data_IF_722323835166
#
_entry.id   IF_722323835166
#
_cell.length_a   1.000
_cell.length_b   1.000
_cell.length_c   1.000
_cell.angle_alpha   90.00
_cell.angle_beta   90.00
_cell.angle_gamma   90.00
#
_symmetry.space_group_name_H-M   'P 1'
#
loop_
_entity.id
_entity.type
_entity.pdbx_description
1 polymer ?
#
# COMPACT_ATOMS: atom_id res chain seq x y z
N UNK A 1 6.88 -1.54 -8.79
CA UNK A 1 6.05 -2.44 -7.96
C UNK A 1 6.34 -3.83 -7.58
N UNK A 2 5.96 -4.55 -6.43
CA UNK A 2 6.27 -5.76 -5.71
C UNK A 2 5.80 -6.88 -6.88
N UNK A 3 6.48 -7.73 -6.37
CA UNK A 3 5.87 -9.21 -7.20
C UNK A 3 4.08 -9.16 -6.48
N UNK A 4 4.17 -9.41 -5.26
CA UNK A 4 2.71 -9.42 -4.81
C UNK A 4 1.82 -8.44 -4.85
N UNK A 5 2.45 -7.00 -5.57
CA UNK A 5 1.13 -6.20 -6.42
C UNK A 5 0.88 -6.59 -7.65
N UNK A 6 1.57 -7.10 -8.28
CA UNK A 6 1.67 -7.37 -9.24
C UNK A 6 0.50 -8.89 -9.42
N UNK A 7 0.49 -9.75 -8.91
CA UNK A 7 -0.07 -11.13 -8.55
C UNK A 7 -1.43 -10.44 -8.13
N UNK A 8 -1.61 -9.41 -7.10
CA UNK A 8 -3.05 -9.01 -6.88
C UNK A 8 -3.64 -8.08 -8.05
N UNK A 9 -3.17 -7.40 -8.94
CA UNK A 9 -3.05 -6.94 -10.00
C UNK A 9 -4.07 -7.62 -11.11
N UNK A 10 -3.13 -8.60 -11.15
CA UNK A 10 -3.72 -10.01 -12.42
C UNK A 10 -5.09 -10.73 -11.57
N UNK A 11 -5.24 -10.59 -10.49
CA UNK A 11 -6.35 -11.08 -9.48
C UNK A 11 -7.50 -10.42 -9.47
N UNK A 12 -7.59 -8.74 -10.17
CA UNK A 12 -8.63 -7.96 -9.72
C UNK A 12 -9.25 -8.29 -11.28
N UNK A 13 -10.58 -7.53 -11.41
CA UNK A 13 -11.80 -6.96 -12.32
C UNK A 13 -10.81 -6.53 -13.15
N UNK A 14 -11.06 -6.06 -14.78
CA UNK A 14 -10.37 -5.46 -15.52
C UNK A 14 -10.69 -4.00 -15.16
N UNK A 15 -11.97 -3.22 -15.05
CA UNK A 15 -12.32 -2.14 -14.54
C UNK A 15 -11.46 -1.47 -13.56
N UNK A 16 -11.10 -2.60 -12.61
CA UNK A 16 -10.31 -2.11 -11.31
C UNK A 16 -9.02 -1.66 -11.69
N UNK A 17 -8.19 -3.10 -12.35
CA UNK A 17 -7.07 -3.06 -12.87
C UNK A 17 -6.88 -1.96 -13.98
N UNK A 18 -7.67 -1.37 -14.56
CA UNK A 18 -7.83 -0.12 -15.37
C UNK A 18 -7.05 1.14 -14.23
N UNK A 19 -7.83 0.95 -12.90
CA UNK A 19 -8.09 2.15 -12.54
C UNK A 19 -6.42 2.15 -11.97
N UNK A 20 -5.99 1.06 -11.57
CA UNK A 20 -4.67 1.05 -10.92
C UNK A 20 -3.60 1.47 -12.10
N UNK A 21 -3.70 0.79 -13.26
CA UNK A 21 -2.49 1.54 -13.70
C UNK A 21 -2.66 2.94 -14.51
N UNK A 22 -3.77 3.52 -14.24
CA UNK A 22 -3.56 4.59 -14.35
C UNK A 22 -3.37 5.58 -13.12
N UNK A 23 -3.42 5.12 -11.64
CA UNK A 23 -2.56 5.77 -10.70
C UNK A 23 -0.97 5.38 -11.12
N UNK A 24 -0.69 4.45 -11.36
CA UNK A 24 0.88 4.15 -10.88
C UNK A 24 1.19 5.05 -12.34
N UNK A 25 0.72 5.56 -13.66
CA UNK A 25 1.12 6.83 -13.84
C UNK A 25 0.94 8.06 -13.36
N UNK A 26 0.21 8.21 -12.58
CA UNK A 26 -0.26 9.47 -11.77
C UNK A 26 0.68 9.44 -10.83
N UNK A 27 1.53 8.41 -9.83
CA UNK A 27 2.20 8.42 -9.28
C UNK A 27 4.13 8.74 -9.77
N UNK A 28 4.22 8.06 -11.07
CA UNK A 28 5.39 8.54 -11.61
C UNK A 28 5.35 9.95 -11.94
N UNK A 29 4.35 10.29 -12.87
CA UNK A 29 4.26 11.93 -12.33
C UNK A 29 3.85 13.01 -11.41
N UNK A 30 3.88 12.69 -10.18
CA UNK A 30 2.98 13.42 -9.39
C UNK A 30 4.13 13.26 -7.84
N UNK A 31 4.39 11.85 -7.70
CA UNK A 31 5.20 11.03 -6.35
C UNK A 31 4.13 11.25 -5.24
N UNK A 32 4.68 11.66 -4.27
CA UNK A 32 4.28 11.27 -2.84
C UNK A 32 2.32 12.38 -3.39
N UNK A 33 2.23 13.10 -3.92
CA UNK A 33 0.91 13.95 -4.08
C UNK A 33 -0.31 13.33 -4.81
N UNK A 34 0.38 12.20 -5.57
CA UNK A 34 -0.62 11.41 -6.43
C UNK A 34 -1.55 10.09 -5.25
N UNK A 35 -0.82 10.32 -3.97
CA UNK A 35 -1.69 9.53 -2.77
C UNK A 35 -2.69 10.24 -1.77
N UNK A 36 -3.33 9.52 -0.81
CA UNK A 36 -4.34 10.45 -0.27
C UNK A 36 -3.55 11.10 1.10
N UNK A 37 -2.93 9.84 2.13
CA UNK A 37 -2.95 9.82 3.23
C UNK A 37 -1.43 9.12 3.99
N UNK A 38 -0.64 9.64 4.55
CA UNK A 38 -0.25 8.75 5.35
C UNK A 38 -0.99 7.47 6.73
N UNK A 39 -0.70 5.92 6.58
CA UNK A 39 -1.34 5.61 7.46
C UNK A 39 -0.27 5.97 8.85
N UNK A 40 -1.13 5.40 9.94
CA UNK A 40 -0.90 5.68 11.37
C UNK A 40 -0.37 4.52 11.91
N UNK A 41 0.46 4.41 12.83
CA UNK A 41 0.81 3.63 13.85
C UNK A 41 2.11 3.53 14.21
N UNK A 42 2.93 2.45 14.42
CA UNK A 42 4.79 2.20 14.68
C UNK A 42 5.59 2.01 13.54
N UNK A 43 6.62 2.54 12.90
CA UNK A 43 7.69 2.41 11.98
C UNK A 43 7.49 0.60 11.43
N UNK A 44 7.35 0.31 10.36
CA UNK A 44 7.40 0.90 9.18
C UNK A 44 5.69 1.57 8.71
N UNK A 45 4.65 1.46 9.67
CA UNK A 45 3.86 1.62 9.13
C UNK A 45 3.32 3.28 8.67
N UNK A 46 3.63 3.90 10.12
CA UNK A 46 3.70 5.53 9.96
C UNK A 46 4.20 6.24 8.67
N UNK A 47 5.07 5.65 8.07
CA UNK A 47 5.75 6.08 6.47
C UNK A 47 5.00 5.79 5.35
N UNK A 48 4.15 4.35 5.70
CA UNK A 48 3.34 4.13 3.73
C UNK A 48 2.22 5.11 3.74
N UNK A 49 2.08 4.78 2.48
CA UNK A 49 0.98 6.16 2.12
C UNK A 49 -0.36 5.27 1.25
N UNK A 50 -1.17 5.63 1.51
CA UNK A 50 -2.75 4.67 0.76
C UNK A 50 -3.28 5.62 0.14
N UNK A 51 -3.86 5.27 -1.29
CA UNK A 51 -4.68 5.80 -2.10
C UNK A 51 -5.96 5.35 -2.24
N UNK A 52 -7.00 5.70 -1.86
CA UNK A 52 -8.14 5.33 -2.82
C UNK A 52 -8.55 5.30 -4.11
N UNK A 53 -8.88 3.91 -4.78
CA UNK A 53 -8.59 3.91 -6.45
C UNK A 53 -10.24 4.22 -6.59
N UNK A 54 -11.46 4.50 -5.75
CA UNK A 54 -12.21 4.02 -6.15
C UNK A 54 -13.41 3.14 -5.19
N UNK A 55 -14.38 3.19 -4.93
CA UNK A 55 -15.15 1.92 -4.03
C UNK A 55 -14.25 1.51 -2.73
N UNK A 56 -14.28 0.52 -2.99
CA UNK A 56 -12.98 -0.60 -1.81
C UNK A 56 -11.84 -0.44 -1.84
N UNK A 57 -11.41 -0.27 -3.35
CA UNK A 57 -9.84 -0.37 -3.99
C UNK A 57 -9.22 0.43 -3.41
N UNK A 58 -8.36 0.06 -2.37
CA UNK A 58 -6.88 0.47 -2.09
C UNK A 58 -5.39 0.26 -2.97
N UNK A 59 -5.27 1.15 -2.79
CA UNK A 59 -3.35 1.18 -3.05
C UNK A 59 -2.23 1.74 -2.21
N UNK A 60 -1.39 0.90 -1.66
CA UNK A 60 -0.51 1.12 -0.46
C UNK A 60 1.12 1.06 -1.09
N UNK A 61 1.51 2.24 -0.96
CA UNK A 61 2.82 2.62 -1.42
C UNK A 61 3.76 2.61 -0.01
N UNK A 62 5.15 2.12 -0.53
CA UNK A 62 6.37 2.64 0.37
C UNK A 62 6.95 3.44 -0.54
N UNK A 63 8.11 4.40 -0.31
CA UNK A 63 8.94 5.61 -0.99
C UNK A 63 10.17 5.13 -0.12
N UNK A 64 11.25 4.31 -1.09
CA UNK A 64 12.49 4.38 -0.70
C UNK A 64 13.31 5.45 -0.73
N UNK A 65 12.94 6.35 -1.56
CA UNK A 65 13.17 7.69 -1.72
C UNK A 65 12.35 9.09 -2.46
N UNK A 66 12.97 10.22 -2.61
CA UNK A 66 12.09 11.14 -3.36
C UNK A 66 11.89 10.78 -4.38
N UNK A 67 12.80 9.98 -5.38
CA UNK A 67 12.55 9.31 -7.14
C UNK A 67 11.96 8.20 -7.41
N UNK A 68 12.06 7.23 -6.31
CA UNK A 68 11.56 5.81 -5.97
C UNK A 68 10.72 5.17 -4.83
N UNK A 69 9.63 4.56 -5.54
CA UNK A 69 8.21 4.14 -4.92
C UNK A 69 7.87 2.70 -5.27
N UNK A 70 7.58 2.27 -4.47
CA UNK A 70 7.22 0.43 -4.44
C UNK A 70 5.74 0.37 -4.06
N UNK A 71 4.41 -0.16 -4.79
CA UNK A 71 3.38 -0.40 -4.48
C UNK A 71 3.62 -1.80 -4.36
N UNK A 72 3.70 -1.80 -3.01
CA UNK A 72 3.54 -3.01 -2.49
C UNK A 72 2.38 -3.86 -2.05
N UNK A 73 1.07 -3.34 -1.65
CA UNK A 73 -0.20 -3.98 -1.80
C UNK A 73 -1.21 -3.22 -2.56
N UNK A 74 -2.06 -3.98 -3.47
CA UNK A 74 -3.22 -3.12 -4.09
C UNK A 74 -4.09 -4.34 -3.85
N UNK A 75 -5.97 -3.67 -3.12
CA UNK A 75 -6.52 -4.65 -3.47
C UNK A 75 -8.16 -4.00 -2.63
N UNK A 76 -9.18 -4.68 -2.46
CA UNK A 76 -9.95 -4.32 -1.51
C UNK A 76 -10.11 -3.73 -0.36
N UNK A 77 -10.61 -3.04 0.23
CA UNK A 77 -10.65 -2.40 1.68
C UNK A 77 -12.19 -3.06 2.17
N UNK A 78 -12.06 -4.69 3.16
CA UNK A 78 -13.42 -5.19 3.21
C UNK A 78 -13.43 -5.89 4.69
N UNK A 79 -13.97 -5.21 5.39
CA UNK A 79 -13.92 -5.24 6.51
C UNK A 79 -14.56 -6.84 7.46
N UNK A 80 -15.34 -7.06 6.54
CA UNK A 80 -16.28 -8.50 6.19
C UNK A 80 -15.02 -9.58 6.00
N UNK A 81 -14.28 -9.22 5.13
CA UNK A 81 -13.69 -10.08 4.65
C UNK A 81 -11.93 -9.94 4.90
N UNK A 82 -11.32 -10.95 6.31
CA UNK A 82 -10.00 -10.73 6.39
C UNK A 82 -9.14 -11.47 5.08
N UNK A 83 -9.33 -12.12 4.27
CA UNK A 83 -8.67 -13.12 3.34
C UNK A 83 -8.29 -11.73 2.01
N UNK A 84 -9.30 -11.04 2.11
CA UNK A 84 -9.14 -9.87 0.45
C UNK A 84 -9.22 -8.65 1.13
N UNK A 85 -8.86 -8.19 2.49
CA UNK A 85 -8.78 -7.12 2.94
C UNK A 85 -7.32 -7.26 2.92
N UNK A 86 -7.01 -5.61 2.12
CA UNK A 86 -5.53 -5.32 1.72
C UNK A 86 -5.00 -4.79 2.93
N UNK A 87 -5.37 -4.20 4.54
CA UNK A 87 -5.03 -3.99 5.41
C UNK A 87 -4.65 -4.96 6.26
N UNK A 88 -5.31 -6.29 6.20
CA UNK A 88 -5.05 -7.40 7.03
C UNK A 88 -3.54 -8.01 6.15
N UNK A 89 -3.83 -7.99 4.95
CA UNK A 89 -1.84 -8.40 4.58
C UNK A 89 -0.94 -7.61 4.48
N UNK A 90 -1.19 -6.23 5.01
CA UNK A 90 -0.37 -5.23 5.42
C UNK A 90 0.35 -5.69 6.63
N UNK A 91 -1.46 -5.55 7.59
CA UNK A 91 -0.56 -5.98 9.20
C UNK A 91 0.20 -6.76 9.24
N UNK A 92 -0.04 -8.09 8.35
CA UNK A 92 0.90 -9.07 8.42
C UNK A 92 2.33 -8.86 8.05
N UNK A 93 2.33 -8.27 6.78
CA UNK A 93 3.69 -7.87 6.22
C UNK A 93 4.25 -6.91 7.31
N UNK A 94 3.75 -6.13 8.10
CA UNK A 94 4.28 -5.08 8.63
C UNK A 94 4.90 -5.24 10.00
N UNK A 95 4.23 -6.82 10.11
CA UNK A 95 4.36 -7.64 12.05
C UNK A 95 3.50 -7.54 13.24
N UNK A 96 2.53 -6.17 12.69
CA UNK A 96 1.71 -5.74 13.53
C UNK A 96 0.11 -6.47 13.66
N UNK A 97 -0.10 -7.61 13.59
CA UNK A 97 -1.14 -8.41 13.71
C UNK A 97 -1.39 -9.26 15.48
N UNK A 98 -2.51 -8.35 16.04
CA UNK A 98 -3.35 -8.01 15.15
C UNK A 98 -3.67 -6.69 15.28
N UNK A 99 -4.52 -6.24 13.99
CA UNK A 99 -5.16 -4.87 14.00
C UNK A 99 -4.76 -3.72 14.80
N UNK A 100 -4.38 -2.50 14.97
CA UNK A 100 -4.64 -2.00 16.35
C UNK A 100 -6.57 -1.16 15.97
N UNK A 101 -6.59 -1.20 16.80
CA UNK A 101 -8.17 -1.02 17.23
C UNK A 101 -8.37 0.84 17.38
N UNK A 102 -7.07 1.52 17.91
CA UNK A 102 -7.25 2.83 18.22
C UNK A 102 -7.70 3.62 16.47
N UNK A 103 -8.49 4.84 17.71
CA UNK A 103 -8.51 5.97 15.77
C UNK A 103 -7.75 6.68 15.41
N UNK A 104 -7.51 6.18 14.14
CA UNK A 104 -6.30 6.10 13.15
C UNK A 104 -6.53 7.62 12.67
N UNK A 105 -5.50 8.92 12.96
CA UNK A 105 -5.70 9.78 12.30
C UNK A 105 -5.10 9.65 10.66
N UNK A 106 -5.55 10.53 9.78
CA UNK A 106 -5.53 10.25 8.19
C UNK A 106 -4.29 11.54 7.77
N UNK A 107 -2.99 11.89 8.32
CA UNK A 107 -2.01 12.67 8.08
C UNK A 107 -2.18 13.12 6.55
N UNK A 108 -1.80 13.87 5.96
CA UNK A 108 -1.23 13.53 4.05
C UNK A 108 -0.10 13.14 4.63
N UNK A 109 0.15 12.19 2.69
CA UNK A 109 0.73 11.42 2.43
C UNK A 109 2.47 11.91 2.31
N UNK A 110 2.09 12.98 1.54
CA UNK A 110 3.55 14.25 1.43
C UNK A 110 3.40 15.02 2.83
N UNK A 111 4.63 14.91 3.01
CA UNK A 111 5.32 16.02 4.29
C UNK A 111 5.15 16.98 4.25
N UNK A 112 6.11 18.16 4.79
CA UNK A 112 5.78 19.58 4.44
C UNK A 112 7.43 20.32 3.24
N UNK A 113 6.80 20.92 2.12
CA UNK A 113 7.19 21.30 1.06
C UNK A 113 6.81 19.94 0.36
N UNK A 114 5.80 18.89 0.06
CA UNK A 114 5.73 18.40 -0.53
C UNK A 114 6.44 16.93 -0.83
N UNK A 115 6.91 16.89 0.31
CA UNK A 115 8.13 15.71 0.53
C UNK A 115 7.78 14.20 0.69
N UNK A 116 8.02 13.16 -0.23
CA UNK A 116 7.33 11.98 0.34
C UNK A 116 8.41 11.31 1.45
N UNK A 117 7.45 11.00 2.23
CA UNK A 117 7.85 9.84 3.59
C UNK A 117 8.74 8.70 3.23
N UNK A 118 10.43 9.19 2.59
CA UNK A 118 11.75 8.44 2.27
C UNK A 118 11.79 7.49 3.05
N UNK A 119 11.80 6.26 3.39
CA UNK A 119 12.19 5.27 4.52
C UNK A 119 13.70 4.40 3.79
N UNK A 120 14.46 4.39 2.57
CA UNK A 120 15.72 4.21 2.19
C UNK A 120 15.30 2.29 2.07
N UNK A 121 15.88 1.44 3.18
CA UNK A 121 16.43 0.55 2.59
C UNK A 121 15.55 -0.51 3.37
N UNK A 122 14.56 0.40 4.68
CA UNK A 122 13.05 -0.24 4.83
C UNK A 122 12.41 -0.57 3.46
N UNK A 123 11.68 0.43 3.19
CA UNK A 123 11.06 0.38 1.85
C UNK A 123 11.65 -1.08 1.00
N UNK A 124 12.61 -1.22 0.75
CA UNK A 124 13.22 -2.04 -0.52
C UNK A 124 13.37 -3.86 0.80
N UNK A 125 13.43 -3.41 2.06
CA UNK A 125 13.11 -4.68 2.27
C UNK A 125 11.28 -4.82 2.39
N UNK A 126 10.49 -4.08 2.61
CA UNK A 126 9.11 -3.92 2.70
C UNK A 126 9.16 -5.02 1.80
N UNK A 127 9.64 -4.28 0.26
CA UNK A 127 8.92 -4.94 -0.91
C UNK A 127 9.48 -6.24 -1.03
N UNK A 128 10.44 -7.01 -0.51
CA UNK A 128 11.44 -8.08 -0.67
C UNK A 128 10.12 -8.63 0.31
N UNK A 129 9.90 -8.68 1.70
CA UNK A 129 8.87 -9.33 2.75
C UNK A 129 7.57 -10.05 1.56
N UNK A 130 6.96 -8.31 1.43
CA UNK A 130 5.71 -8.54 0.00
C UNK A 130 5.75 -9.89 -0.50
N UNK A 131 7.15 -10.04 -1.18
CA UNK A 131 7.37 -11.10 -2.39
C UNK A 131 7.18 -12.44 -1.83
N UNK A 132 7.30 -12.67 -0.40
CA UNK A 132 7.30 -13.97 0.36
C UNK A 132 5.70 -13.79 0.83
N UNK A 133 5.30 -13.04 0.82
CA UNK A 133 3.99 -13.29 0.69
C UNK A 133 2.94 -14.13 -0.27
N UNK A 134 2.89 -15.82 -0.47
CA UNK A 134 2.98 -16.46 -1.13
C UNK A 134 0.83 -16.61 -0.89
N UNK A 135 0.39 -16.35 -1.79
CA UNK A 135 -1.49 -17.03 -1.88
C UNK A 135 -1.42 -17.99 -0.64
N UNK A 136 -2.07 -17.46 0.51
CA UNK A 136 -2.48 -19.05 1.58
C UNK A 136 -3.73 -19.36 0.65
N UNK A 137 -3.27 -20.81 0.51
CA UNK A 137 -3.91 -21.84 -0.67
C UNK A 137 -4.89 -22.21 0.35
N UNK A 138 -6.07 -21.51 -0.04
CA UNK A 138 -7.71 -22.11 0.34
C UNK A 138 -7.33 -23.66 -0.06
N UNK A 139 -7.35 -24.28 1.31
CA UNK A 139 -8.24 -25.09 1.67
C UNK A 139 -9.51 -25.45 1.62
#
# INVERSE_FOLDING_TARGET
MTQRATQQLKDLQKDKQKKVLAFLRDLEARGCAALSYRLTGTEPLDRLCDKHLGGSLRAVVAFESQARAWLILVGDHDDADAEFNVYYELYRLVGHAPTPSEKRTKPPCCGEGGSAPAMGDVAEDLALRAMRLRKTRRR
#
